data_IF_511515325268
#
_entry.id   IF_511515325268
#
_cell.length_a   1.000
_cell.length_b   1.000
_cell.length_c   1.000
_cell.angle_alpha   90.00
_cell.angle_beta   90.00
_cell.angle_gamma   90.00
#
_symmetry.space_group_name_H-M   'P 1'
#
loop_
_entity.id
_entity.type
_entity.pdbx_description
1 polymer ?
#
# COMPACT_ATOMS: atom_id res chain seq x y z
N UNK A 1 26.31 36.16 -12.32
CA UNK A 1 25.02 35.03 -12.31
C UNK A 1 23.94 35.34 -11.16
N UNK A 2 22.91 35.41 -11.49
CA UNK A 2 22.19 36.01 -9.92
C UNK A 2 21.62 34.80 -9.32
N UNK A 3 21.69 35.53 -7.99
CA UNK A 3 21.01 34.44 -7.05
C UNK A 3 19.12 34.13 -7.16
N UNK A 4 18.89 35.01 -8.38
CA UNK A 4 17.42 34.59 -8.58
C UNK A 4 17.26 33.10 -9.57
N UNK A 5 18.43 33.32 -10.46
CA UNK A 5 18.59 32.12 -11.55
C UNK A 5 18.51 30.92 -10.96
N UNK A 6 19.26 30.58 -9.79
CA UNK A 6 19.97 29.36 -8.79
C UNK A 6 18.31 28.64 -8.38
N UNK A 7 17.56 30.01 -7.66
CA UNK A 7 16.29 29.84 -7.09
C UNK A 7 15.09 29.11 -7.94
N UNK A 8 15.36 29.82 -9.26
CA UNK A 8 14.72 29.70 -10.21
C UNK A 8 14.55 28.43 -10.39
N UNK A 9 15.74 27.41 -10.75
CA UNK A 9 15.96 26.19 -11.30
C UNK A 9 15.83 25.78 -10.15
N UNK A 10 15.85 25.98 -9.28
CA UNK A 10 15.54 24.94 -7.82
C UNK A 10 14.06 25.15 -7.62
N UNK A 11 13.41 26.15 -7.73
CA UNK A 11 11.64 26.09 -8.16
C UNK A 11 11.61 25.01 -9.11
N UNK A 12 11.75 25.34 -10.50
CA UNK A 12 11.32 24.19 -11.50
C UNK A 12 12.01 23.22 -11.32
N UNK A 13 12.78 22.25 -10.43
CA UNK A 13 13.45 21.22 -10.30
C UNK A 13 12.37 20.52 -9.35
N UNK A 14 11.67 21.32 -8.64
CA UNK A 14 10.78 20.67 -7.58
C UNK A 14 9.69 21.20 -8.51
N UNK A 15 9.18 21.19 -9.54
CA UNK A 15 7.68 20.45 -10.65
C UNK A 15 7.49 19.68 -9.67
N UNK A 16 5.51 19.71 -9.26
CA UNK A 16 5.08 18.07 -8.72
C UNK A 16 5.56 17.33 -10.02
N UNK A 17 6.20 16.32 -10.33
CA UNK A 17 6.16 15.11 -11.21
C UNK A 17 4.65 14.51 -11.05
N UNK A 18 4.14 14.66 -12.00
CA UNK A 18 2.60 13.55 -12.22
C UNK A 18 3.32 12.46 -11.16
N UNK A 19 2.64 12.41 -10.30
CA UNK A 19 2.60 11.46 -9.25
C UNK A 19 2.49 10.20 -10.19
N UNK A 20 3.85 9.36 -10.14
CA UNK A 20 3.75 8.78 -10.71
C UNK A 20 2.76 7.28 -10.12
N UNK A 21 1.95 6.33 -10.94
CA UNK A 21 0.78 5.57 -10.19
C UNK A 21 1.50 4.65 -8.86
N UNK A 22 2.63 4.88 -9.03
CA UNK A 22 3.76 3.73 -7.97
C UNK A 22 3.54 4.98 -6.97
N UNK A 23 3.78 5.87 -7.13
CA UNK A 23 3.71 6.97 -5.95
C UNK A 23 2.34 7.25 -5.02
N UNK A 24 1.45 6.93 -6.03
CA UNK A 24 0.17 7.08 -5.26
C UNK A 24 -0.40 5.86 -4.74
N UNK A 25 0.16 4.75 -5.07
CA UNK A 25 -0.25 3.28 -4.41
C UNK A 25 0.83 3.34 -3.33
N UNK A 26 2.11 4.04 -2.78
CA UNK A 26 2.87 3.69 -2.08
C UNK A 26 2.04 4.42 -0.86
N UNK A 27 1.97 5.75 -1.36
CA UNK A 27 1.31 6.77 -0.47
C UNK A 27 0.02 6.61 0.28
N UNK A 28 -0.83 5.80 -0.51
CA UNK A 28 -2.36 4.90 0.01
C UNK A 28 -1.89 3.93 0.84
N UNK A 29 -0.83 3.23 0.53
CA UNK A 29 -0.59 2.17 1.82
C UNK A 29 0.49 2.88 2.89
N UNK A 30 0.79 3.49 3.12
CA UNK A 30 1.72 4.61 4.07
C UNK A 30 1.05 4.63 4.90
N UNK A 31 -0.84 5.59 4.23
CA UNK A 31 -1.61 5.98 4.83
C UNK A 31 -2.54 4.67 5.44
N UNK A 32 -2.75 4.15 5.08
CA UNK A 32 -3.71 2.88 5.62
C UNK A 32 -2.69 2.37 6.76
N UNK A 33 -1.46 2.05 6.83
CA UNK A 33 -0.41 1.37 7.91
C UNK A 33 -0.83 2.59 8.95
N UNK A 34 -0.17 3.96 8.44
CA UNK A 34 -0.70 5.05 9.75
C UNK A 34 -2.12 4.99 10.34
N UNK A 35 -2.86 4.98 9.59
CA UNK A 35 -4.29 4.83 10.45
C UNK A 35 -4.50 3.33 10.87
N UNK A 36 -4.34 2.44 10.97
CA UNK A 36 -4.40 1.17 11.37
C UNK A 36 -3.25 1.24 12.30
N UNK A 37 -2.04 1.91 12.68
CA UNK A 37 -1.05 2.09 14.00
C UNK A 37 -2.07 2.84 14.62
N UNK A 38 -2.59 4.20 14.26
CA UNK A 38 -3.23 4.81 15.19
C UNK A 38 -4.32 3.95 16.31
N UNK A 39 -5.47 3.39 15.38
CA UNK A 39 -5.99 2.43 15.94
C UNK A 39 -5.72 1.41 16.76
N UNK A 40 -4.30 1.39 16.47
CA UNK A 40 -3.93 0.05 17.43
C UNK A 40 -3.19 0.84 18.23
N UNK A 41 -2.76 1.92 18.80
CA UNK A 41 -2.29 2.76 19.60
C UNK A 41 -3.58 3.11 20.97
N UNK A 42 -4.47 2.77 20.34
CA UNK A 42 -5.78 3.16 21.59
C UNK A 42 -5.54 2.04 22.16
N UNK A 43 -5.48 2.55 23.82
CA UNK A 43 -6.37 1.57 24.80
C UNK A 43 -6.97 0.10 24.85
N UNK A 44 -8.24 0.84 23.99
CA UNK A 44 -9.44 0.27 23.59
C UNK A 44 -8.98 -1.18 22.59
N UNK A 45 -7.59 -1.34 22.01
CA UNK A 45 -7.23 -2.35 20.91
C UNK A 45 -6.19 -3.09 21.71
N UNK A 46 -5.81 -2.46 23.17
CA UNK A 46 -4.90 -3.18 24.30
C UNK A 46 -5.92 -4.14 24.80
N UNK A 47 -5.30 -5.66 25.42
CA UNK A 47 -6.10 -6.18 26.33
C UNK A 47 -5.82 -5.70 27.69
N UNK A 48 -4.95 -4.84 28.07
CA UNK A 48 -4.37 -4.50 29.14
C UNK A 48 -5.16 -3.30 29.68
N UNK A 49 -5.66 -2.35 28.46
CA UNK A 49 -6.71 -1.48 28.38
C UNK A 49 -5.10 -0.19 28.61
N UNK A 50 -4.13 -0.74 28.26
CA UNK A 50 -2.92 0.90 28.26
C UNK A 50 -2.43 0.53 26.73
N UNK A 51 -1.46 1.77 26.51
CA UNK A 51 -1.72 1.78 24.77
C UNK A 51 -0.40 1.02 25.08
N UNK A 52 -0.33 -0.02 24.36
CA UNK A 52 1.56 -0.53 23.79
C UNK A 52 2.34 0.11 23.41
N UNK A 53 1.96 1.52 23.04
CA UNK A 53 2.89 2.30 22.36
C UNK A 53 2.91 2.32 20.83
N UNK A 54 3.66 3.41 20.46
CA UNK A 54 3.79 3.42 18.86
C UNK A 54 4.25 2.31 18.30
N UNK A 55 5.19 2.23 18.54
CA UNK A 55 6.45 1.18 18.13
C UNK A 55 5.60 0.03 17.59
N UNK A 56 5.27 -1.02 18.96
CA UNK A 56 4.51 -2.24 18.54
C UNK A 56 3.13 -2.50 17.46
N UNK A 57 2.65 -0.93 18.13
CA UNK A 57 1.31 -0.48 17.23
C UNK A 57 1.95 -0.60 15.35
N UNK A 58 2.47 0.35 15.30
CA UNK A 58 2.88 0.25 13.86
C UNK A 58 4.02 -0.77 13.32
N UNK A 59 4.51 -1.51 13.72
CA UNK A 59 5.19 -2.79 13.46
C UNK A 59 4.00 -4.02 13.00
N UNK A 60 2.89 -3.92 13.72
CA UNK A 60 1.85 -4.98 13.80
C UNK A 60 0.73 -4.38 12.38
N UNK A 61 0.69 -2.93 12.36
CA UNK A 61 -0.15 -2.57 11.33
C UNK A 61 0.44 -3.02 10.18
N UNK A 62 2.45 -2.43 10.19
CA UNK A 62 3.02 -2.68 8.42
C UNK A 62 3.08 -3.83 8.22
N UNK A 63 3.08 -4.93 9.17
CA UNK A 63 3.42 -6.65 9.26
C UNK A 63 1.68 -6.94 8.55
N UNK A 64 0.87 -6.71 9.39
CA UNK A 64 -0.85 -6.94 8.67
C UNK A 64 -0.94 -6.09 7.17
N UNK A 65 -0.46 -4.65 7.37
CA UNK A 65 -0.68 -4.52 5.63
C UNK A 65 -0.16 -5.03 4.62
N UNK A 66 1.43 -5.17 4.45
CA UNK A 66 2.06 -6.04 4.18
C UNK A 66 2.05 -7.76 4.28
N UNK A 67 1.26 -8.23 4.56
CA UNK A 67 0.87 -9.55 4.81
C UNK A 67 2.06 -10.40 5.23
N UNK A 68 2.96 -9.85 5.70
CA UNK A 68 4.76 -10.65 6.00
C UNK A 68 4.28 -11.67 7.65
N UNK A 69 3.31 -11.30 8.30
CA UNK A 69 2.71 -12.41 9.37
C UNK A 69 3.53 -12.26 10.44
N UNK A 70 4.40 -11.24 10.41
CA UNK A 70 5.56 -11.10 11.23
C UNK A 70 4.74 -10.46 12.44
N UNK A 71 4.89 -10.95 14.16
CA UNK A 71 4.24 -11.14 15.22
C UNK A 71 5.52 -10.88 16.39
N UNK A 72 5.38 -9.22 16.64
CA UNK A 72 6.37 -8.76 17.85
C UNK A 72 5.60 -9.16 18.83
N UNK A 73 4.75 -9.50 19.46
CA UNK A 73 3.65 -10.00 20.49
C UNK A 73 2.90 -11.20 20.05
N UNK A 74 2.34 -12.17 20.99
CA UNK A 74 0.74 -12.57 20.39
C UNK A 74 -0.40 -11.84 20.08
N UNK A 75 -0.70 -12.27 18.93
CA UNK A 75 -1.49 -11.70 18.99
C UNK A 75 -2.99 -11.93 19.64
N UNK A 76 -3.63 -12.69 20.42
CA UNK A 76 -4.39 -13.30 20.88
C UNK A 76 -4.45 -12.65 22.41
N UNK A 77 -3.31 -12.94 23.20
CA UNK A 77 -2.61 -12.16 24.53
C UNK A 77 -2.63 -11.03 24.63
N UNK A 78 -2.06 -10.05 23.41
CA UNK A 78 -1.74 -8.44 23.29
C UNK A 78 -2.98 -7.87 23.40
N UNK A 79 -3.74 -8.25 21.87
CA UNK A 79 -4.66 -7.39 21.54
C UNK A 79 -5.95 -7.66 21.82
N UNK A 80 -7.00 -6.54 22.26
CA UNK A 80 -8.58 -7.04 22.67
C UNK A 80 -9.07 -7.51 21.00
N UNK A 81 -10.53 -7.81 21.38
CA UNK A 81 -11.22 -8.04 20.06
C UNK A 81 -11.39 -7.17 19.00
N UNK A 82 -11.40 -5.58 19.48
CA UNK A 82 -11.40 -4.48 18.69
C UNK A 82 -9.77 -4.63 18.15
N UNK A 83 -8.93 -4.76 18.78
CA UNK A 83 -7.46 -4.72 18.11
C UNK A 83 -7.24 -6.02 17.11
N UNK A 84 -7.71 -7.32 17.40
CA UNK A 84 -7.82 -8.07 16.22
C UNK A 84 -8.90 -7.48 15.02
N UNK A 85 -10.00 -7.01 15.44
CA UNK A 85 -10.57 -6.72 13.95
C UNK A 85 -10.07 -6.27 13.09
N UNK A 86 -9.14 -4.80 13.46
CA UNK A 86 -8.81 -4.32 13.30
C UNK A 86 -7.48 -4.33 12.06
N UNK A 87 -6.47 -5.54 13.15
CA UNK A 87 -5.00 -6.62 12.14
C UNK A 87 -6.11 -7.30 11.28
N UNK A 88 -7.14 -8.16 11.30
CA UNK A 88 -7.98 -8.58 9.90
C UNK A 88 -8.23 -7.63 9.04
N UNK A 89 -8.42 -6.38 9.59
CA UNK A 89 -9.28 -5.28 8.30
C UNK A 89 -7.87 -4.77 7.57
N UNK A 90 -6.90 -4.62 8.01
CA UNK A 90 -5.10 -4.59 7.55
C UNK A 90 -5.00 -5.50 6.82
N UNK A 91 -4.93 -6.92 7.09
CA UNK A 91 -4.59 -7.80 6.14
C UNK A 91 -5.66 -8.22 4.82
N UNK A 92 -6.83 -7.59 4.93
CA UNK A 92 -8.07 -7.91 4.02
C UNK A 92 -7.45 -6.67 3.02
N UNK A 93 -7.43 -5.28 3.45
CA UNK A 93 -7.34 -4.11 3.23
C UNK A 93 -5.94 -4.49 1.78
N UNK A 94 -4.99 -4.78 2.99
CA UNK A 94 -3.46 -4.97 1.87
C UNK A 94 -3.52 -6.46 1.43
N UNK A 95 -3.76 -7.34 1.88
CA UNK A 95 -3.70 -8.55 0.50
C UNK A 95 -4.64 -8.35 -0.08
N UNK A 96 -6.07 -8.63 -0.71
CA UNK A 96 -6.31 -8.86 -1.32
C UNK A 96 -6.77 -7.12 -2.10
N UNK A 97 -6.46 -5.92 -1.48
CA UNK A 97 -7.00 -4.60 -1.95
C UNK A 97 -5.62 -4.74 -2.90
N UNK A 98 -4.64 -5.22 -2.85
CA UNK A 98 -3.66 -5.00 -3.11
C UNK A 98 -3.65 -5.89 -5.15
N UNK A 99 -4.17 -7.32 -4.49
CA UNK A 99 -4.44 -7.85 -5.70
C UNK A 99 -5.39 -7.68 -6.58
N UNK A 100 -6.44 -6.44 -5.89
CA UNK A 100 -7.79 -5.95 -6.70
C UNK A 100 -7.38 -4.39 -7.43
N UNK A 101 -6.32 -3.86 -7.18
CA UNK A 101 -6.14 -2.67 -7.79
C UNK A 101 -5.35 -3.23 -8.69
N UNK A 102 -3.95 -3.71 -8.86
CA UNK A 102 -3.21 -4.62 -9.39
C UNK A 102 -4.04 -4.91 -10.27
N UNK A 103 -5.04 -6.00 -10.34
CA UNK A 103 -5.78 -6.11 -11.12
C UNK A 103 -6.80 -5.51 -12.26
N UNK A 104 -7.41 -4.42 -11.57
CA UNK A 104 -8.18 -3.05 -12.13
C UNK A 104 -7.36 -2.31 -12.64
N UNK A 105 -5.68 -2.28 -12.17
CA UNK A 105 -5.00 -1.35 -13.12
C UNK A 105 -4.75 -1.83 -14.47
N UNK A 106 -4.39 -3.27 -14.58
CA UNK A 106 -3.93 -4.05 -15.39
C UNK A 106 -5.06 -4.00 -16.75
N UNK A 107 -6.34 -3.86 -16.32
CA UNK A 107 -7.77 -4.44 -16.75
C UNK A 107 -7.98 -2.78 -17.47
N UNK A 108 -7.77 -1.48 -16.69
CA UNK A 108 -8.32 -0.18 -17.08
C UNK A 108 -6.30 -0.03 -18.35
N UNK A 109 -5.40 -0.45 -17.83
CA UNK A 109 -4.55 0.26 -18.55
C UNK A 109 -4.96 -0.82 -20.22
N UNK A 110 -4.97 -1.89 -19.94
CA UNK A 110 -5.40 -2.83 -21.16
C UNK A 110 -6.82 -2.36 -22.22
N UNK A 111 -7.71 -1.24 -21.40
CA UNK A 111 -8.73 -0.55 -22.10
C UNK A 111 -8.29 0.53 -22.98
N UNK A 112 -7.01 1.00 -23.00
CA UNK A 112 -6.44 2.24 -23.14
C UNK A 112 -5.59 1.54 -24.23
N UNK A 113 -4.65 0.84 -24.11
CA UNK A 113 -3.89 0.09 -24.97
C UNK A 113 -4.22 -1.04 -25.77
N UNK A 114 -5.72 -1.01 -26.08
CA UNK A 114 -6.62 -2.24 -26.96
C UNK A 114 -5.83 -3.61 -26.91
N UNK A 115 -6.48 -4.50 -26.66
CA UNK A 115 -5.87 -5.85 -26.65
C UNK A 115 -5.21 -6.78 -27.66
N UNK A 116 -4.97 -5.98 -28.30
CA UNK A 116 -3.61 -6.97 -29.36
C UNK A 116 -2.29 -7.85 -29.18
N UNK A 117 -1.97 -7.17 -27.94
CA UNK A 117 -0.53 -8.51 -28.18
C UNK A 117 -0.39 -9.42 -27.54
N UNK A 118 -1.33 -9.76 -26.81
CA UNK A 118 -1.67 -11.04 -26.06
C UNK A 118 -1.99 -12.33 -27.42
N UNK A 119 -3.26 -11.84 -28.08
CA UNK A 119 -3.83 -12.59 -28.89
C UNK A 119 -2.65 -12.82 -30.04
N UNK A 120 -1.76 -12.19 -30.67
CA UNK A 120 -1.24 -12.67 -31.66
C UNK A 120 0.19 -13.13 -31.55
N UNK A 121 0.35 -13.53 -30.46
CA UNK A 121 1.80 -14.44 -29.76
C UNK A 121 1.12 -16.48 -29.57
N UNK A 122 -0.47 -16.20 -29.72
CA UNK A 122 -0.95 -17.66 -29.66
C UNK A 122 -1.32 -17.99 -31.30
N UNK A 123 -1.28 -16.76 -31.90
CA UNK A 123 -2.02 -17.24 -33.25
C UNK A 123 -0.87 -17.13 -34.43
N UNK A 124 -0.16 -16.84 -34.67
CA UNK A 124 1.39 -16.72 -35.06
C UNK A 124 2.14 -17.77 -35.64
N UNK A 125 1.88 -18.70 -34.70
CA UNK A 125 2.83 -20.56 -34.55
C UNK A 125 2.30 -21.13 -35.62
N UNK A 126 0.79 -21.36 -36.18
CA UNK A 126 0.66 -22.47 -36.71
C UNK A 126 0.87 -21.71 -38.55
N UNK A 127 1.26 -20.67 -38.60
CA UNK A 127 0.93 -20.28 -40.13
C UNK A 127 2.40 -19.84 -40.68
N UNK A 128 4.00 -20.78 -40.27
CA UNK A 128 4.73 -20.69 -41.14
C UNK A 128 4.62 -21.76 -42.58
N UNK A 129 4.27 -21.65 -43.10
CA UNK A 129 3.69 -22.31 -44.42
C UNK A 129 4.24 -21.74 -45.32
#
# INVERSE_FOLDING_TARGET
MSLRGKLVVFWMKHRPRHIATTQMVALMFAAIILLGALLLTLPAASREGVSCGLRPALFTATSATCVTGLVLYDTWSQWSGFGQVVILCLIQIGGLGFMSVATLLIFLLRRKIGLQPVSYTHLTLPTNR
#
